data_IF_454279458432
#
_entry.id   IF_454279458432
#
_cell.length_a   1.000
_cell.length_b   1.000
_cell.length_c   1.000
_cell.angle_alpha   90.00
_cell.angle_beta   90.00
_cell.angle_gamma   90.00
#
_symmetry.space_group_name_H-M   'P 1'
#
loop_
_entity.id
_entity.type
_entity.pdbx_description
1 polymer ?
#
# COMPACT_ATOMS: atom_id res chain seq x y z
N UNK A 1 11.30 18.28 16.02
CA UNK A 1 12.12 17.78 16.25
C UNK A 1 11.64 15.92 15.91
N UNK A 2 12.35 16.20 14.78
CA UNK A 2 12.18 14.47 14.04
C UNK A 2 13.16 13.27 14.58
N UNK A 3 12.82 12.18 15.19
CA UNK A 3 13.34 11.06 15.53
C UNK A 3 14.30 10.39 14.39
N UNK A 4 15.73 10.01 14.45
CA UNK A 4 16.15 9.24 13.16
C UNK A 4 15.90 7.83 13.47
N UNK A 5 15.17 6.94 12.78
CA UNK A 5 14.97 5.58 13.34
C UNK A 5 16.48 4.87 13.03
N UNK A 6 17.44 4.67 12.97
CA UNK A 6 18.76 4.41 12.68
C UNK A 6 18.32 2.83 13.41
N UNK A 7 19.17 1.84 13.04
CA UNK A 7 19.84 0.78 12.97
C UNK A 7 19.96 0.13 14.37
N UNK A 8 20.53 1.14 14.92
CA UNK A 8 21.09 0.87 16.21
C UNK A 8 20.23 1.77 17.55
N UNK A 9 19.15 2.07 16.95
CA UNK A 9 17.81 3.05 17.95
C UNK A 9 17.14 1.55 18.65
N UNK A 10 17.25 1.93 19.91
CA UNK A 10 16.15 1.02 20.63
C UNK A 10 14.68 1.33 20.47
N UNK A 11 13.85 1.30 19.19
CA UNK A 11 12.25 1.37 19.17
C UNK A 11 11.83 1.32 20.71
N UNK A 12 11.99 0.42 21.66
CA UNK A 12 11.07 0.51 22.47
C UNK A 12 11.36 1.22 24.02
N UNK A 13 12.43 1.94 23.50
CA UNK A 13 12.46 3.34 24.48
C UNK A 13 12.13 4.58 24.12
N UNK A 14 11.50 5.03 22.79
CA UNK A 14 10.79 5.95 22.17
C UNK A 14 9.27 6.32 23.23
N UNK A 15 9.27 7.24 23.30
CA UNK A 15 8.32 8.00 24.46
C UNK A 15 6.73 7.70 23.76
N UNK A 16 6.68 8.31 22.27
CA UNK A 16 5.85 8.71 21.54
C UNK A 16 5.27 7.19 21.07
N UNK A 17 5.98 5.92 20.70
CA UNK A 17 5.34 4.73 20.57
C UNK A 17 5.20 3.94 22.10
N UNK A 18 5.64 4.22 23.27
CA UNK A 18 5.57 3.71 24.18
C UNK A 18 4.03 4.13 24.80
N UNK A 19 3.68 5.69 24.61
CA UNK A 19 2.14 5.74 24.58
C UNK A 19 1.47 5.40 23.57
N UNK A 20 1.71 5.29 22.17
CA UNK A 20 1.09 4.90 21.52
C UNK A 20 0.70 3.38 21.61
N UNK A 21 1.23 2.70 21.84
CA UNK A 21 1.41 0.81 21.93
C UNK A 21 0.39 0.92 23.63
N UNK A 22 0.47 2.31 24.53
CA UNK A 22 -0.02 2.06 25.53
C UNK A 22 -1.94 1.62 25.78
N UNK A 23 -1.96 1.94 26.82
CA UNK A 23 -3.45 1.64 27.69
C UNK A 23 -4.42 2.80 26.98
N UNK A 24 -3.45 3.82 27.67
CA UNK A 24 -4.31 5.34 27.02
C UNK A 24 -4.61 5.50 25.92
N UNK A 25 -6.05 6.23 25.29
CA UNK A 25 -6.51 6.92 24.03
C UNK A 25 -5.68 7.66 23.95
N UNK A 26 -5.45 7.61 22.71
CA UNK A 26 -4.73 8.94 21.77
C UNK A 26 -5.96 9.48 20.75
N UNK A 27 -6.18 10.56 21.18
CA UNK A 27 -7.79 10.81 20.10
C UNK A 27 -6.81 11.17 18.94
N UNK A 28 -7.84 11.26 17.80
CA UNK A 28 -7.63 11.69 16.37
C UNK A 28 -7.09 12.88 16.02
N UNK A 29 -7.45 13.75 16.96
CA UNK A 29 -7.78 15.12 17.13
C UNK A 29 -6.16 16.04 18.04
N UNK A 30 -5.53 15.08 18.33
CA UNK A 30 -4.35 15.50 19.14
C UNK A 30 -3.50 16.04 18.16
N UNK A 31 -3.31 16.94 17.61
CA UNK A 31 -2.32 17.24 16.44
C UNK A 31 -1.03 17.57 17.31
N UNK A 32 -0.70 17.87 18.16
CA UNK A 32 0.42 17.73 18.88
C UNK A 32 1.01 16.60 19.25
N UNK A 33 0.38 15.26 19.52
CA UNK A 33 1.02 14.22 19.58
C UNK A 33 1.12 13.68 17.84
N UNK A 34 0.60 14.01 16.93
CA UNK A 34 0.39 13.15 16.05
C UNK A 34 1.50 13.86 14.92
N UNK A 35 1.42 15.15 15.14
CA UNK A 35 2.64 15.85 14.13
C UNK A 35 4.20 15.20 14.96
N UNK A 36 4.22 15.31 16.00
CA UNK A 36 5.50 14.92 16.77
C UNK A 36 5.66 13.42 16.70
N UNK A 37 4.80 12.74 16.60
CA UNK A 37 5.01 11.32 16.39
C UNK A 37 4.88 10.91 14.82
N UNK A 38 4.59 11.56 13.93
CA UNK A 38 4.67 11.30 12.82
C UNK A 38 5.91 11.89 12.01
N UNK A 39 6.93 12.79 12.94
CA UNK A 39 8.06 13.58 12.06
C UNK A 39 9.27 12.52 12.41
N UNK A 40 9.15 11.22 12.43
CA UNK A 40 10.49 10.52 12.02
C UNK A 40 10.97 10.19 10.83
N UNK A 41 12.58 9.94 10.59
CA UNK A 41 13.08 9.60 9.98
C UNK A 41 13.26 8.30 9.70
N UNK A 42 13.22 6.98 8.88
CA UNK A 42 13.27 6.18 9.16
C UNK A 42 13.99 5.29 7.61
N UNK A 43 15.33 4.66 7.88
CA UNK A 43 15.70 4.11 6.94
C UNK A 43 15.11 2.51 6.32
N UNK A 44 14.41 3.21 5.10
CA UNK A 44 13.78 1.88 4.92
C UNK A 44 14.29 0.38 4.54
N UNK A 45 14.22 -0.97 4.68
CA UNK A 45 14.47 -1.86 4.74
C UNK A 45 14.63 -2.36 3.33
N UNK A 46 15.84 -2.52 2.75
CA UNK A 46 15.90 -2.60 1.48
C UNK A 46 16.17 -3.91 0.79
N UNK A 47 16.20 -5.10 2.33
CA UNK A 47 16.55 -6.41 1.86
C UNK A 47 15.66 -7.32 3.06
N UNK A 48 15.84 -8.61 3.18
CA UNK A 48 14.77 -9.54 3.60
C UNK A 48 15.47 -9.14 5.43
N UNK A 49 16.95 -9.57 5.11
CA UNK A 49 17.90 -9.69 6.26
C UNK A 49 17.27 -8.09 7.17
N UNK A 50 17.51 -6.90 6.72
CA UNK A 50 17.07 -5.87 7.23
C UNK A 50 15.32 -5.44 7.83
N UNK A 51 14.44 -6.27 7.23
CA UNK A 51 13.26 -6.27 7.13
C UNK A 51 13.22 -7.06 8.27
N UNK A 52 13.66 -8.32 8.56
CA UNK A 52 13.72 -9.24 10.28
C UNK A 52 14.35 -8.66 10.90
N UNK A 53 15.59 -8.01 10.40
CA UNK A 53 15.67 -7.15 11.64
C UNK A 53 15.09 -5.98 11.75
N UNK A 54 14.35 -5.23 11.52
CA UNK A 54 13.24 -4.73 12.18
C UNK A 54 12.09 -4.98 12.89
N UNK A 55 11.52 -6.05 12.13
CA UNK A 55 10.62 -6.75 12.41
C UNK A 55 10.53 -7.48 14.09
N UNK A 56 11.93 -8.01 14.31
CA UNK A 56 12.44 -8.76 15.42
C UNK A 56 12.42 -7.42 16.68
N UNK A 57 12.82 -6.23 16.25
CA UNK A 57 12.86 -4.90 16.73
C UNK A 57 11.53 -4.40 17.25
N UNK A 58 10.77 -4.62 16.76
CA UNK A 58 9.16 -4.63 16.91
C UNK A 58 8.47 -5.18 17.52
N UNK A 59 8.73 -6.52 17.34
CA UNK A 59 7.98 -7.59 18.07
C UNK A 59 7.22 -7.30 19.10
N UNK A 60 8.39 -6.40 20.09
CA UNK A 60 7.44 -6.39 21.71
C UNK A 60 6.37 -5.19 22.16
N UNK A 61 6.44 -3.78 21.06
CA UNK A 61 5.93 -3.02 20.40
C UNK A 61 4.32 -3.58 19.95
N UNK A 62 4.82 -4.43 19.25
CA UNK A 62 3.46 -5.31 18.47
C UNK A 62 2.96 -6.21 19.45
N UNK A 63 3.14 -7.00 20.20
CA UNK A 63 2.61 -7.71 21.22
C UNK A 63 1.74 -6.87 22.07
N UNK A 64 2.52 -6.11 22.67
CA UNK A 64 2.25 -4.95 23.59
C UNK A 64 0.89 -4.36 23.08
N UNK A 65 0.74 -3.55 21.26
CA UNK A 65 -0.75 -2.53 20.89
C UNK A 65 -1.64 -4.18 20.97
N UNK A 66 -1.21 -4.83 20.12
CA UNK A 66 -2.60 -5.88 20.07
C UNK A 66 -2.82 -6.04 21.65
N UNK A 67 -2.32 -6.24 22.64
CA UNK A 67 -3.06 -6.32 23.71
C UNK A 67 -3.80 -4.91 24.40
N UNK A 68 -3.78 -4.59 24.02
CA UNK A 68 -3.82 -2.94 24.50
C UNK A 68 -4.97 -2.30 23.54
N UNK A 69 -4.85 -2.54 22.55
CA UNK A 69 -5.81 -1.88 21.31
C UNK A 69 -6.99 -1.62 21.48
N UNK A 70 -7.65 -3.45 21.73
CA UNK A 70 -8.84 -3.13 22.01
C UNK A 70 -9.70 -2.30 22.73
N UNK A 71 -9.07 -2.01 23.58
CA UNK A 71 -9.72 -1.23 24.52
C UNK A 71 -9.21 0.47 24.45
N UNK A 72 -8.15 0.81 23.87
CA UNK A 72 -7.70 1.93 24.02
C UNK A 72 -8.05 2.50 22.60
N UNK A 73 -8.20 1.93 21.42
CA UNK A 73 -8.91 2.47 20.15
C UNK A 73 -7.51 3.44 19.02
N UNK A 74 -6.78 3.39 19.72
CA UNK A 74 -5.08 3.59 19.09
C UNK A 74 -5.02 3.78 17.58
N UNK A 75 -5.43 2.06 16.96
CA UNK A 75 -5.25 2.07 15.93
C UNK A 75 -6.25 3.00 14.97
N UNK A 76 -7.50 2.63 15.46
CA UNK A 76 -8.55 3.81 14.40
C UNK A 76 -8.19 4.83 14.45
N UNK A 77 -7.91 6.00 15.78
CA UNK A 77 -7.28 7.26 15.51
C UNK A 77 -6.17 7.10 14.56
N UNK A 78 -5.14 6.38 14.73
CA UNK A 78 -4.18 6.38 13.47
C UNK A 78 -4.40 6.14 12.14
N UNK A 79 -5.32 5.55 11.44
CA UNK A 79 -6.27 5.46 10.54
C UNK A 79 -7.10 6.65 10.45
N UNK A 80 -7.61 7.23 11.40
CA UNK A 80 -8.59 8.49 11.40
C UNK A 80 -7.28 9.70 10.81
N UNK A 81 -6.28 9.76 11.44
CA UNK A 81 -5.08 10.92 11.20
C UNK A 81 -4.32 10.55 9.88
N UNK A 82 -4.41 9.14 9.23
CA UNK A 82 -3.93 8.95 7.73
C UNK A 82 -5.15 9.59 6.82
N UNK A 83 -6.23 9.11 6.92
CA UNK A 83 -7.42 9.33 5.96
C UNK A 83 -7.23 11.24 5.39
N UNK A 84 -7.28 11.42 7.42
CA UNK A 84 -7.26 12.91 7.14
C UNK A 84 -5.89 13.80 5.94
N UNK A 85 -4.76 13.09 6.39
CA UNK A 85 -3.58 13.63 5.93
C UNK A 85 -3.81 13.06 4.22
N UNK A 86 -4.43 11.85 3.82
CA UNK A 86 -4.24 11.93 2.44
C UNK A 86 -5.68 12.66 1.67
N UNK A 87 -7.01 12.99 2.90
CA UNK A 87 -7.51 14.10 2.46
C UNK A 87 -7.07 15.55 2.21
N UNK A 88 -6.16 16.10 3.01
CA UNK A 88 -5.31 17.23 2.63
C UNK A 88 -4.32 17.11 1.47
N UNK A 89 -3.88 15.89 1.03
CA UNK A 89 -3.00 15.69 0.20
C UNK A 89 -3.89 15.86 -1.19
N UNK A 90 -5.22 15.24 -1.67
CA UNK A 90 -6.10 15.37 -2.74
C UNK A 90 -6.67 16.77 -2.67
N UNK A 91 -7.05 17.45 -1.70
CA UNK A 91 -7.16 18.62 -1.78
C UNK A 91 -6.00 19.75 -2.68
N UNK A 92 -4.41 19.47 -2.08
CA UNK A 92 -4.03 20.12 -2.40
C UNK A 92 -3.80 19.82 -4.42
N UNK A 93 -3.86 21.22 -4.73
CA UNK A 93 -3.68 21.24 -5.98
C UNK A 93 -2.42 21.29 -6.96
N UNK A 94 -1.40 21.78 -6.21
CA UNK A 94 -0.16 21.25 -6.72
C UNK A 94 0.92 21.57 -5.86
N UNK A 95 0.43 21.98 -4.68
CA UNK A 95 1.57 22.67 -4.02
C UNK A 95 2.40 21.77 -3.03
N UNK A 96 4.04 21.66 -3.12
CA UNK A 96 4.64 21.00 -2.41
C UNK A 96 4.08 20.72 -0.56
N UNK A 97 3.24 20.77 -0.40
CA UNK A 97 3.36 19.71 1.33
C UNK A 97 4.31 18.01 1.73
N UNK A 98 5.54 18.86 1.24
CA UNK A 98 6.71 17.72 1.52
C UNK A 98 6.38 17.02 3.23
N UNK A 99 5.43 18.37 4.01
CA UNK A 99 4.96 17.60 5.42
C UNK A 99 4.03 16.89 5.56
N UNK A 100 2.82 17.00 5.04
CA UNK A 100 1.59 16.21 4.61
C UNK A 100 2.05 15.00 4.25
N UNK A 101 2.79 15.12 3.00
CA UNK A 101 3.35 13.48 2.47
C UNK A 101 4.12 12.73 2.90
N UNK A 102 5.27 12.80 3.86
CA UNK A 102 6.05 12.26 5.40
C UNK A 102 4.47 11.94 5.85
N UNK A 103 3.69 12.62 6.70
CA UNK A 103 3.73 12.38 7.65
C UNK A 103 2.04 11.15 6.93
N UNK A 104 1.69 11.28 5.74
CA UNK A 104 0.77 10.24 5.85
C UNK A 104 1.66 9.18 5.45
N UNK A 105 2.40 9.15 4.50
CA UNK A 105 3.53 7.88 4.48
C UNK A 105 3.96 7.32 5.68
N UNK A 106 4.45 7.83 6.69
CA UNK A 106 5.05 7.32 8.06
C UNK A 106 3.75 7.29 8.92
N UNK A 107 2.43 7.70 8.86
CA UNK A 107 1.23 7.09 9.29
C UNK A 107 1.26 5.55 8.80
N UNK A 108 1.19 5.42 7.31
CA UNK A 108 1.10 4.30 6.46
C UNK A 108 2.00 2.99 6.76
N UNK A 109 3.14 3.78 7.01
CA UNK A 109 4.23 2.99 7.50
C UNK A 109 3.73 1.93 8.59
N UNK A 110 3.37 2.97 9.67
CA UNK A 110 3.43 2.39 10.66
C UNK A 110 1.66 1.15 11.22
N UNK A 111 0.32 1.62 9.81
CA UNK A 111 -0.21 0.82 9.89
C UNK A 111 0.45 -0.61 8.87
N UNK A 112 1.03 -0.85 8.08
CA UNK A 112 1.42 -1.90 7.13
C UNK A 112 2.17 -2.60 8.39
N UNK A 113 2.89 -2.03 9.18
CA UNK A 113 3.90 -2.47 10.09
C UNK A 113 2.72 -3.16 11.52
N UNK A 114 1.80 -2.94 12.00
CA UNK A 114 0.48 -3.31 12.02
C UNK A 114 -0.09 -4.18 11.92
N UNK A 115 -0.62 -4.18 10.66
CA UNK A 115 -1.59 -5.05 9.55
C UNK A 115 -0.64 -6.08 9.57
N UNK A 116 0.69 -6.21 8.81
CA UNK A 116 1.35 -7.32 8.71
C UNK A 116 2.18 -8.15 10.16
N UNK A 117 1.89 -7.36 11.25
CA UNK A 117 1.87 -8.09 12.45
C UNK A 117 0.70 -9.26 12.75
N UNK A 118 -0.52 -8.38 12.89
CA UNK A 118 -1.83 -8.99 12.83
C UNK A 118 -2.41 -10.10 12.12
N UNK A 119 -1.69 -9.92 10.82
CA UNK A 119 -2.03 -11.30 9.76
C UNK A 119 -1.21 -12.57 10.47
N UNK A 120 -0.08 -11.79 10.37
CA UNK A 120 0.53 -13.08 11.05
C UNK A 120 0.66 -13.97 12.20
N UNK A 121 0.05 -12.99 13.12
CA UNK A 121 0.32 -13.80 14.28
C UNK A 121 -1.49 -14.23 14.95
N UNK A 122 -3.08 -13.55 14.18
CA UNK A 122 -3.88 -13.17 14.59
C UNK A 122 -4.83 -13.83 13.52
N UNK A 123 -5.75 -13.84 13.47
CA UNK A 123 -6.82 -14.05 12.31
C UNK A 123 -7.55 -12.72 11.69
N UNK A 124 -7.70 -13.22 10.27
CA UNK A 124 -8.55 -12.04 9.58
C UNK A 124 -9.15 -11.52 10.83
N UNK A 125 -10.48 -12.07 11.26
CA UNK A 125 -11.35 -11.35 12.13
C UNK A 125 -10.63 -10.42 13.36
N UNK A 126 -9.77 -10.95 13.99
CA UNK A 126 -8.93 -9.98 14.79
C UNK A 126 -8.64 -8.79 14.47
N UNK A 127 -7.99 -9.05 12.94
CA UNK A 127 -7.12 -7.69 12.31
C UNK A 127 -8.67 -6.43 12.22
N UNK A 128 -9.78 -7.24 11.96
CA UNK A 128 -11.46 -5.86 11.57
C UNK A 128 -11.60 -5.42 12.75
N UNK A 129 -11.49 -6.27 13.98
CA UNK A 129 -11.62 -6.15 15.43
C UNK A 129 -10.58 -4.59 15.84
N UNK A 130 -9.43 -4.69 15.78
CA UNK A 130 -8.62 -3.63 15.61
C UNK A 130 -8.83 -2.70 14.82
N UNK A 131 -9.40 -2.71 13.68
CA UNK A 131 -9.70 -1.29 12.73
C UNK A 131 -10.95 -1.02 13.76
N UNK A 132 -11.94 -1.66 14.05
CA UNK A 132 -13.52 -1.38 14.74
C UNK A 132 -13.05 -0.96 16.24
N UNK A 133 -12.01 -1.21 16.67
CA UNK A 133 -11.84 -1.40 17.87
C UNK A 133 -12.12 1.01 18.67
N UNK A 134 -12.59 0.50 19.92
CA UNK A 134 -12.95 1.89 20.54
C UNK A 134 -12.57 1.95 21.42
N UNK A 135 -12.30 3.34 22.18
CA UNK A 135 -11.86 3.65 23.41
C UNK A 135 -12.72 3.13 24.78
N UNK A 136 -12.63 2.33 25.62
CA UNK A 136 -13.50 1.86 26.60
C UNK A 136 -13.41 3.68 27.21
N UNK A 137 -14.57 3.93 27.58
CA UNK A 137 -14.91 5.05 28.58
C UNK A 137 -14.65 4.73 29.73
N UNK A 138 -14.43 5.46 30.50
CA UNK A 138 -14.26 5.10 31.93
C UNK A 138 -15.93 5.19 31.95
N UNK A 139 -16.58 4.50 32.63
CA UNK A 139 -17.96 5.13 33.10
C UNK A 139 -17.40 5.64 34.84
N UNK A 140 -16.97 7.10 34.94
CA UNK A 140 -17.27 7.75 36.44
C UNK A 140 -18.29 8.91 36.29
N UNK A 141 -18.52 9.72 34.76
CA UNK A 141 -19.04 10.43 34.67
C UNK A 141 -20.42 10.32 34.14
N UNK A 142 -21.10 9.74 35.02
CA UNK A 142 -22.80 9.85 34.30
C UNK A 142 -23.45 9.85 36.05
N UNK A 143 -23.27 11.00 36.89
CA UNK A 143 -24.20 10.86 38.10
C UNK A 143 -24.57 12.27 37.95
N UNK A 144 -25.60 12.78 37.11
CA UNK A 144 -26.48 13.68 37.43
C UNK A 144 -28.06 13.36 36.40
N UNK A 145 -28.78 13.46 37.62
CA UNK A 145 -30.28 13.24 37.48
C UNK A 145 -30.80 13.66 35.55
N UNK A 146 -32.09 13.19 36.11
CA UNK A 146 -33.41 12.80 36.30
C UNK A 146 -34.27 11.59 35.90
N UNK A 147 -35.46 11.23 36.94
CA UNK A 147 -35.74 10.25 37.52
C UNK A 147 -37.08 10.03 37.00
N UNK A 148 -37.20 8.44 36.74
CA UNK A 148 -38.24 7.96 36.95
C UNK A 148 -38.69 6.69 37.77
N UNK A 149 -39.68 6.60 38.50
CA UNK A 149 -39.82 5.16 39.22
C UNK A 149 -40.14 4.04 38.00
N UNK A 150 -39.43 2.89 38.08
CA UNK A 150 -40.38 1.73 38.28
C UNK A 150 -39.15 0.66 38.74
N UNK A 151 -39.64 -0.42 40.36
CA UNK A 151 -39.26 -1.08 40.64
C UNK A 151 -39.43 -2.67 40.08
N UNK A 152 -38.54 -3.15 39.76
CA UNK A 152 -38.62 -4.83 40.09
C UNK A 152 -37.15 -5.59 40.23
N UNK A 153 -37.17 -6.35 41.25
CA UNK A 153 -36.49 -7.83 41.26
C UNK A 153 -35.09 -7.68 40.40
N UNK A 154 -34.33 -8.25 41.64
CA UNK A 154 -32.67 -8.63 41.44
C UNK A 154 -32.56 -9.97 40.72
N UNK A 155 -32.41 -10.31 39.93
CA UNK A 155 -31.45 -11.70 39.39
C UNK A 155 -29.94 -11.76 39.38
N UNK A 156 -29.07 -12.42 40.04
CA UNK A 156 -28.17 -12.80 39.78
C UNK A 156 -27.55 -13.81 38.60
N UNK A 157 -26.58 -12.93 37.86
CA UNK A 157 -26.33 -13.82 36.85
C UNK A 157 -25.55 -12.74 35.88
N UNK A 158 -24.12 -13.18 35.93
CA UNK A 158 -23.21 -12.26 35.11
C UNK A 158 -23.29 -12.30 33.77
N UNK A 159 -23.88 -11.29 33.40
CA UNK A 159 -23.65 -10.75 31.77
C UNK A 159 -23.23 -9.33 31.53
N UNK A 160 -21.67 -9.77 31.18
CA UNK A 160 -20.99 -8.80 30.47
C UNK A 160 -21.63 -8.50 29.24
N UNK A 161 -22.67 -8.31 28.89
CA UNK A 161 -23.44 -7.53 27.70
C UNK A 161 -22.28 -6.09 27.36
N UNK A 162 -21.31 -6.78 27.12
CA UNK A 162 -20.31 -6.29 26.00
C UNK A 162 -21.30 -6.30 24.89
N UNK A 163 -21.84 -5.37 24.56
CA UNK A 163 -22.65 -5.03 22.93
C UNK A 163 -21.51 -5.48 22.28
N UNK A 164 -22.47 -6.72 21.20
CA UNK A 164 -21.19 -7.24 20.33
C UNK A 164 -21.49 -6.33 18.88
N UNK A 165 -20.38 -5.01 19.25
CA UNK A 165 -20.41 -4.13 17.94
C UNK A 165 -20.28 -4.92 16.92
N UNK A 166 -21.17 -4.72 16.27
CA UNK A 166 -21.09 -5.69 14.96
C UNK A 166 -19.65 -4.83 14.10
N UNK A 167 -19.06 -5.89 14.11
CA UNK A 167 -17.49 -5.11 12.65
C UNK A 167 -18.11 -5.25 11.41
N UNK A 168 -18.93 -3.53 11.56
CA UNK A 168 -19.48 -3.62 9.77
C UNK A 168 -18.04 -3.72 8.77
N UNK A 169 -17.15 -3.29 9.24
CA UNK A 169 -15.73 -2.86 8.14
C UNK A 169 -15.42 -1.91 7.65
N UNK A 170 -16.52 -0.85 8.45
CA UNK A 170 -16.63 0.58 7.13
C UNK A 170 -15.35 0.71 7.13
N UNK A 171 -14.46 1.18 8.35
CA UNK A 171 -12.97 1.95 8.82
C UNK A 171 -12.07 0.89 7.85
N UNK A 172 -12.27 -0.09 7.88
CA UNK A 172 -11.13 -0.84 6.98
C UNK A 172 -11.35 -0.64 5.35
N UNK A 173 -13.08 -0.52 4.84
CA UNK A 173 -13.42 -0.13 3.57
C UNK A 173 -12.96 1.20 3.33
N UNK A 174 -12.79 2.23 3.95
CA UNK A 174 -12.72 3.65 3.85
C UNK A 174 -10.99 3.16 4.13
N UNK A 175 -10.51 2.72 4.68
CA UNK A 175 -9.17 2.32 4.46
C UNK A 175 -8.13 2.30 3.00
N UNK A 176 -9.35 1.16 2.51
CA UNK A 176 -8.52 0.56 1.23
C UNK A 176 -8.88 1.43 0.30
N UNK A 177 -10.26 2.16 0.66
CA UNK A 177 -10.43 3.12 -0.65
C UNK A 177 -9.10 4.63 -0.50
N UNK A 178 -8.79 4.61 0.41
CA UNK A 178 -7.84 5.97 0.68
C UNK A 178 -6.70 5.00 -0.21
N UNK A 179 -6.18 3.92 -0.09
CA UNK A 179 -4.80 3.43 -0.40
C UNK A 179 -5.24 3.49 -2.13
N UNK A 180 -6.11 3.01 -2.19
CA UNK A 180 -6.36 2.85 -4.17
C UNK A 180 -6.38 4.40 -4.35
N UNK A 181 -7.15 5.22 -3.94
CA UNK A 181 -7.05 6.98 -3.99
C UNK A 181 -5.29 7.45 -4.38
N UNK A 182 -4.89 6.56 -2.92
CA UNK A 182 -3.14 7.48 -3.33
C UNK A 182 -2.40 6.71 -5.01
N UNK A 183 -2.85 5.38 -5.18
CA UNK A 183 -2.57 5.08 -6.01
C UNK A 183 -2.69 5.67 -7.55
N UNK A 184 -4.17 5.79 -7.86
CA UNK A 184 -4.84 6.02 -8.80
C UNK A 184 -4.92 7.96 -9.05
N UNK A 185 -5.16 8.76 -7.67
CA UNK A 185 -5.21 9.62 -7.97
C UNK A 185 -4.02 10.88 -7.75
N UNK A 186 -3.20 10.33 -7.12
CA UNK A 186 -2.13 11.05 -6.74
C UNK A 186 -0.94 10.68 -7.63
N UNK A 187 -0.50 11.66 -8.01
CA UNK A 187 0.72 11.95 -9.51
C UNK A 187 1.83 11.41 -8.65
N UNK A 188 2.71 9.89 -9.39
CA UNK A 188 3.85 9.92 -9.32
C UNK A 188 5.03 11.02 -9.61
N UNK A 189 5.21 11.49 -8.39
CA UNK A 189 6.88 12.55 -8.28
C UNK A 189 7.67 12.40 -7.95
N UNK A 190 8.72 12.90 -7.40
CA UNK A 190 9.80 12.52 -6.92
C UNK A 190 9.17 12.52 -5.18
N UNK A 191 8.95 13.45 -4.55
CA UNK A 191 8.60 13.49 -3.55
C UNK A 191 7.17 12.37 -3.25
N UNK A 192 6.37 12.21 -4.28
CA UNK A 192 5.72 11.15 -3.80
C UNK A 192 5.64 9.57 -3.76
N UNK A 193 6.63 9.56 -4.71
CA UNK A 193 7.04 8.04 -4.87
C UNK A 193 7.12 7.09 -3.69
N UNK A 194 7.53 7.31 -2.57
CA UNK A 194 7.82 6.23 -1.60
C UNK A 194 6.25 6.26 -1.09
N UNK A 195 5.22 7.34 -0.97
CA UNK A 195 3.73 7.50 -0.69
C UNK A 195 2.78 5.76 -1.44
N UNK A 196 3.21 5.98 -3.06
CA UNK A 196 2.81 5.15 -3.86
C UNK A 196 3.55 3.53 -3.77
N UNK A 197 5.04 3.68 -3.46
CA UNK A 197 5.48 2.49 -3.04
C UNK A 197 4.94 1.74 -1.68
N UNK A 198 4.38 2.57 -0.74
CA UNK A 198 4.01 2.08 0.50
C UNK A 198 2.72 1.60 0.64
N UNK A 199 1.65 2.29 -0.25
CA UNK A 199 0.21 1.96 -0.58
C UNK A 199 0.37 0.55 -1.29
N UNK A 200 1.02 0.21 -2.34
CA UNK A 200 1.29 -0.64 -3.32
C UNK A 200 1.65 -1.85 -2.28
N UNK A 201 2.78 -1.66 -1.43
CA UNK A 201 3.19 -2.62 -0.52
C UNK A 201 2.33 -2.66 0.65
N UNK A 202 1.49 -1.62 1.12
CA UNK A 202 0.40 -2.14 1.85
C UNK A 202 -0.65 -3.10 1.97
N UNK A 203 -1.01 -3.01 0.00
CA UNK A 203 -2.08 -3.96 -0.35
C UNK A 203 -1.55 -5.41 -0.63
N UNK A 204 -0.19 -5.66 -1.26
CA UNK A 204 0.35 -6.32 -0.97
C UNK A 204 0.06 -7.44 0.72
N UNK A 205 0.61 -6.72 1.76
CA UNK A 205 0.47 -6.99 3.13
C UNK A 205 -0.95 -7.80 3.26
N UNK A 206 -2.29 -7.17 2.51
CA UNK A 206 -3.30 -7.14 3.00
C UNK A 206 -3.83 -8.56 2.20
N UNK A 207 -3.39 -8.71 1.07
CA UNK A 207 -3.49 -9.58 -0.30
C UNK A 207 -2.67 -10.80 0.91
N UNK A 208 -1.82 -10.90 1.38
CA UNK A 208 -0.99 -12.29 2.00
C UNK A 208 -1.81 -12.78 3.25
N UNK A 209 -2.87 -12.25 3.52
CA UNK A 209 -3.98 -12.92 4.70
C UNK A 209 -4.68 -14.25 3.86
N UNK A 210 -4.03 -14.81 2.58
CA UNK A 210 -4.84 -15.95 2.56
C UNK A 210 -3.31 -17.15 2.50
N UNK A 211 -1.91 -16.57 2.95
CA UNK A 211 -0.69 -17.45 3.02
C UNK A 211 -1.06 -17.86 5.16
N UNK A 212 -1.80 -16.83 5.45
CA UNK A 212 -1.99 -17.31 6.98
C UNK A 212 -3.54 -17.77 7.74
N UNK A 213 -4.43 -17.76 6.67
CA UNK A 213 -5.93 -18.31 6.77
C UNK A 213 -5.78 -19.55 6.54
N UNK A 214 -6.43 -20.63 7.14
CA UNK A 214 -7.07 -21.85 6.33
C UNK A 214 -8.50 -21.72 5.92
N UNK A 215 -8.66 -20.52 6.05
CA UNK A 215 -10.29 -20.30 5.04
C UNK A 215 -9.72 -20.27 3.66
N UNK A 216 -11.14 -20.31 2.81
CA UNK A 216 -11.40 -20.28 1.99
C UNK A 216 -11.15 -18.56 1.60
N UNK A 217 -10.63 -18.10 0.46
CA UNK A 217 -10.59 -17.13 0.05
C UNK A 217 -12.15 -16.23 -0.15
N UNK A 218 -12.68 -16.59 -0.54
CA UNK A 218 -14.52 -16.35 -0.68
C UNK A 218 -15.07 -15.95 0.25
N UNK A 219 -14.38 -16.65 1.65
CA UNK A 219 -15.18 -16.10 2.95
C UNK A 219 -13.94 -14.85 3.53
N UNK A 220 -13.07 -14.33 2.81
CA UNK A 220 -11.98 -13.48 3.45
C UNK A 220 -12.72 -12.50 3.10
N UNK A 221 -13.24 -11.24 4.20
CA UNK A 221 -13.13 -9.77 4.13
C UNK A 221 -12.68 -8.90 3.23
N UNK A 222 -11.42 -8.80 3.70
CA UNK A 222 -10.09 -8.22 3.12
C UNK A 222 -10.14 -8.71 1.64
N UNK A 223 -10.16 -9.88 1.05
CA UNK A 223 -10.52 -9.75 -0.75
C UNK A 223 -11.59 -9.51 -1.00
N UNK A 224 -12.44 -9.94 -0.25
CA UNK A 224 -14.07 -9.42 -1.16
C UNK A 224 -14.17 -8.14 -1.41
N UNK A 225 -13.64 -7.30 0.04
CA UNK A 225 -13.36 -5.89 -0.59
C UNK A 225 -12.84 -5.38 -1.61
N UNK A 226 -11.35 -5.65 -1.55
CA UNK A 226 -10.21 -5.93 -2.64
C UNK A 226 -11.33 -5.99 -3.64
N UNK A 227 -11.98 -7.32 -4.49
CA UNK A 227 -11.73 -7.66 -5.39
C UNK A 227 -13.76 -6.70 -5.69
N UNK A 228 -14.18 -6.43 -4.63
CA UNK A 228 -15.28 -5.56 -5.02
C UNK A 228 -15.02 -3.92 -5.15
N UNK A 229 -14.02 -3.28 -5.17
CA UNK A 229 -13.31 -2.42 -5.43
C UNK A 229 -13.67 -1.39 -6.36
N UNK A 230 -14.65 -0.56 -6.76
CA UNK A 230 -15.17 0.12 -8.05
C UNK A 230 -14.04 0.79 -8.93
N UNK A 231 -13.08 0.92 -7.98
CA UNK A 231 -11.73 1.28 -8.89
C UNK A 231 -10.66 0.52 -9.16
N UNK A 232 -10.98 -0.92 -9.58
CA UNK A 232 -10.18 -1.97 -10.00
C UNK A 232 -9.66 -1.77 -11.17
N UNK A 233 -10.58 -1.21 -12.05
CA UNK A 233 -10.26 -0.89 -13.82
C UNK A 233 -8.93 0.56 -13.48
N UNK A 234 -9.05 1.17 -13.08
CA UNK A 234 -8.40 2.58 -12.55
C UNK A 234 -6.89 1.94 -12.22
N UNK A 235 -7.33 1.23 -11.24
CA UNK A 235 -6.19 0.76 -10.59
C UNK A 235 -5.40 -0.33 -10.81
N UNK A 236 -5.40 -1.13 -11.63
CA UNK A 236 -4.89 -2.43 -12.87
C UNK A 236 -4.25 -1.20 -13.72
N UNK A 237 -4.91 0.14 -14.52
CA UNK A 237 -4.06 0.82 -14.82
C UNK A 237 -3.16 1.42 -14.72
N UNK A 238 -2.97 2.03 -13.79
CA UNK A 238 -1.97 2.90 -12.52
C UNK A 238 -0.87 1.95 -12.29
N UNK A 239 -1.05 0.70 -12.11
CA UNK A 239 -0.02 -0.23 -12.31
C UNK A 239 1.09 -0.49 -13.25
N UNK A 240 -0.07 -0.93 -14.47
CA UNK A 240 0.52 -1.16 -15.77
C UNK A 240 1.12 0.17 -16.22
N UNK A 241 1.16 1.37 -15.99
CA UNK A 241 1.33 2.81 -16.13
C UNK A 241 2.96 2.65 -15.21
N UNK A 242 2.89 2.62 -13.84
CA UNK A 242 4.23 2.39 -13.18
C UNK A 242 4.84 1.49 -13.95
N UNK A 243 4.62 0.30 -13.86
CA UNK A 243 5.71 -0.82 -14.81
C UNK A 243 6.12 -0.42 -15.99
N UNK A 244 5.22 -0.26 -17.10
CA UNK A 244 5.96 0.67 -18.18
C UNK A 244 6.38 1.72 -18.37
N UNK A 245 6.68 2.71 -16.93
CA UNK A 245 7.25 3.87 -17.22
C UNK A 245 8.58 3.76 -17.01
N UNK A 246 9.08 2.29 -15.57
CA UNK A 246 10.09 2.25 -15.18
C UNK A 246 10.65 3.59 -14.63
N UNK A 247 10.23 4.28 -13.51
CA UNK A 247 10.56 5.41 -12.97
C UNK A 247 10.81 4.63 -11.95
N UNK A 248 12.62 5.33 -11.79
CA UNK A 248 13.97 5.07 -10.86
C UNK A 248 13.63 5.55 -9.59
N UNK A 249 14.17 5.05 -8.49
CA UNK A 249 13.86 5.15 -7.38
C UNK A 249 14.55 6.82 -6.75
N UNK A 250 13.95 8.22 -6.44
CA UNK A 250 14.47 9.05 -5.89
C UNK A 250 16.02 8.60 -5.41
N UNK A 251 16.70 9.36 -5.30
CA UNK A 251 17.56 9.56 -4.05
C UNK A 251 17.51 9.98 -2.48
N UNK A 252 16.94 11.14 -3.01
CA UNK A 252 15.92 11.50 -1.66
C UNK A 252 14.66 11.61 -1.35
N UNK A 253 14.47 11.02 -0.01
CA UNK A 253 13.09 10.86 0.63
C UNK A 253 12.62 11.86 0.73
N UNK A 254 11.25 12.59 0.24
CA UNK A 254 10.22 13.64 0.91
C UNK A 254 11.51 15.08 0.99
N UNK A 255 12.33 14.67 -0.17
CA UNK A 255 13.57 15.98 0.00
C UNK A 255 14.58 16.01 1.17
N UNK A 256 14.21 15.10 2.11
CA UNK A 256 15.50 14.74 2.94
C UNK A 256 16.51 13.71 2.27
N UNK A 257 17.61 14.04 2.32
CA UNK A 257 18.83 13.07 2.28
C UNK A 257 18.54 12.03 2.96
N UNK A 258 19.40 10.65 2.83
CA UNK A 258 19.06 9.59 3.41
C UNK A 258 20.01 9.50 4.35
N UNK A 259 20.79 10.48 5.00
CA UNK A 259 21.26 10.62 5.85
C UNK A 259 21.14 11.64 6.69
N UNK A 260 20.81 11.76 8.03
CA UNK A 260 20.43 12.88 8.97
C UNK A 260 21.63 14.26 9.63
N UNK A 261 22.21 14.65 7.96
CA UNK A 261 22.50 15.79 8.54
C UNK A 261 22.61 16.61 7.17
N UNK A 262 21.87 17.69 6.65
CA UNK A 262 21.71 19.14 6.34
C UNK A 262 23.12 18.68 5.15
N UNK A 263 24.09 18.79 5.69
CA UNK A 263 25.17 18.54 5.21
C UNK A 263 25.88 17.46 4.02
N UNK A 264 25.13 16.10 4.05
CA UNK A 264 25.00 15.18 3.56
C UNK A 264 24.35 15.36 2.32
N UNK A 265 22.97 16.12 2.36
CA UNK A 265 22.22 16.38 1.61
C UNK A 265 22.43 17.10 0.35
N UNK A 266 23.41 17.78 0.86
CA UNK A 266 24.07 19.08 -0.42
C UNK A 266 25.38 18.42 -1.47
N UNK A 267 25.74 17.26 -0.20
CA UNK A 267 26.89 16.41 -1.06
C UNK A 267 26.48 15.21 -2.02
N UNK A 268 25.55 14.96 -1.64
CA UNK A 268 24.51 14.05 -2.99
C UNK A 268 23.92 14.52 -3.99
N UNK A 269 23.75 15.98 -3.55
CA UNK A 269 22.89 16.69 -4.60
C UNK A 269 24.32 17.23 -5.35
N UNK A 270 25.06 17.77 -4.80
CA UNK A 270 26.38 17.76 -5.77
C UNK A 270 27.85 16.60 -6.45
N UNK A 271 27.36 15.78 -6.30
CA UNK A 271 27.74 14.42 -6.62
C UNK A 271 26.72 14.26 -7.88
N UNK A 272 25.52 14.24 -7.01
CA UNK A 272 24.63 13.57 -8.88
C UNK A 272 25.09 14.79 -9.97
N UNK A 273 24.71 16.12 -9.77
CA UNK A 273 25.49 17.08 -10.51
C UNK A 273 26.97 16.37 -11.68
N UNK A 274 27.75 16.54 -11.18
CA UNK A 274 28.86 15.62 -10.95
C UNK A 274 28.98 14.76 -11.65
N UNK A 275 28.22 13.76 -11.33
CA UNK A 275 27.93 12.43 -12.11
C UNK A 275 27.17 12.46 -12.91
N UNK A 276 26.38 13.01 -13.41
CA UNK A 276 25.62 13.82 -14.65
C UNK A 276 26.45 14.00 -15.97
N UNK A 277 27.72 13.64 -15.51
CA UNK A 277 28.35 13.91 -17.17
C UNK A 277 28.92 12.43 -17.54
N UNK A 278 28.81 11.36 -17.02
CA UNK A 278 29.14 9.94 -17.37
C UNK A 278 27.31 9.29 -17.82
N UNK A 279 27.30 9.24 -18.89
CA UNK A 279 26.23 7.83 -19.48
C UNK A 279 26.71 6.95 -17.87
N UNK A 280 25.60 6.57 -17.38
CA UNK A 280 25.42 6.08 -16.53
C UNK A 280 24.86 4.36 -17.19
N UNK A 281 25.94 3.35 -16.86
CA UNK A 281 25.20 2.00 -17.58
C UNK A 281 24.09 1.82 -17.30
N UNK A 282 23.80 1.33 -18.42
CA UNK A 282 22.11 0.55 -18.14
C UNK A 282 22.13 -0.71 -17.16
N UNK A 283 21.44 0.05 -15.73
CA UNK A 283 21.38 -0.56 -14.70
C UNK A 283 20.11 -2.39 -14.93
N UNK A 284 19.65 -2.58 -16.23
CA UNK A 284 19.35 -3.78 -16.48
C UNK A 284 20.18 -4.52 -17.07
N UNK A 285 21.52 -4.46 -17.45
CA UNK A 285 22.37 -4.89 -17.85
C UNK A 285 22.90 -5.58 -17.13
N UNK A 286 22.68 -5.84 -15.68
CA UNK A 286 23.64 -6.32 -14.56
C UNK A 286 23.41 -7.98 -14.73
N UNK A 287 24.43 -8.46 -13.72
CA UNK A 287 24.33 -10.13 -13.98
C UNK A 287 23.39 -10.65 -13.19
N UNK A 288 22.78 -9.77 -12.12
CA UNK A 288 21.51 -10.17 -11.49
C UNK A 288 20.01 -8.68 -11.89
N UNK A 289 19.80 -9.39 -13.11
CA UNK A 289 18.36 -8.75 -13.46
C UNK A 289 17.81 -8.66 -12.45
N UNK A 290 16.98 -9.67 -11.95
CA UNK A 290 16.20 -9.42 -10.54
C UNK A 290 16.32 -8.50 -9.24
N UNK A 291 17.10 -8.41 -8.83
CA UNK A 291 18.07 -7.80 -7.98
C UNK A 291 18.47 -6.30 -8.37
N UNK A 292 18.96 -6.09 -9.62
CA UNK A 292 19.35 -4.87 -9.98
C UNK A 292 17.18 -4.06 -10.33
N UNK A 293 16.52 -4.81 -10.90
CA UNK A 293 15.40 -4.11 -10.93
C UNK A 293 14.21 -3.93 -9.85
N UNK A 294 14.54 -4.44 -9.00
CA UNK A 294 13.95 -4.54 -7.40
C UNK A 294 14.21 -3.41 -6.47
N UNK A 295 16.14 -2.81 -6.75
CA UNK A 295 16.94 -1.85 -6.33
C UNK A 295 16.84 -0.47 -6.55
N UNK A 296 16.47 -0.90 -8.09
CA UNK A 296 16.43 1.09 -9.02
C UNK A 296 14.84 0.62 -9.09
N UNK A 297 14.40 -0.17 -9.32
CA UNK A 297 12.56 0.50 -10.00
C UNK A 297 11.86 -0.47 -8.80
N UNK A 298 11.50 -0.21 -7.60
CA UNK A 298 10.86 -0.95 -6.46
C UNK A 298 9.56 -0.71 -6.79
N UNK A 299 9.66 0.82 -7.06
CA UNK A 299 7.50 0.96 -7.43
C UNK A 299 6.99 -0.24 -8.55
N UNK A 300 8.03 -0.29 -9.72
CA UNK A 300 7.44 -1.35 -10.99
C UNK A 300 7.57 -2.30 -10.21
N UNK A 301 8.80 -3.01 -9.58
CA UNK A 301 8.69 -4.13 -8.91
C UNK A 301 7.06 -4.67 -8.24
N UNK A 302 6.82 -3.85 -7.29
CA UNK A 302 5.89 -4.49 -6.73
C UNK A 302 4.56 -4.09 -7.36
N UNK A 303 4.53 -3.28 -8.05
CA UNK A 303 3.09 -3.18 -9.30
C UNK A 303 2.92 -4.11 -9.90
N UNK A 304 4.25 -4.83 -10.06
CA UNK A 304 4.30 -6.60 -11.12
C UNK A 304 3.52 -7.31 -10.82
N UNK A 305 4.35 -7.23 -8.98
CA UNK A 305 3.75 -8.28 -8.07
C UNK A 305 2.33 -8.04 -7.58
N UNK A 306 1.89 -6.91 -7.32
CA UNK A 306 0.55 -6.65 -6.67
C UNK A 306 -0.56 -7.31 -8.28
N UNK A 307 0.12 -6.98 -9.45
CA UNK A 307 -0.94 -6.68 -10.51
C UNK A 307 -1.02 -8.86 -10.78
N UNK A 308 -0.33 -9.44 -10.55
CA UNK A 308 -0.14 -10.70 -10.89
C UNK A 308 -0.73 -11.49 -9.49
N UNK A 309 -0.84 -10.85 -8.04
CA UNK A 309 -1.48 -11.05 -7.50
C UNK A 309 -3.13 -11.36 -7.19
N UNK A 310 -3.48 -9.80 -7.78
CA UNK A 310 -4.63 -9.55 -8.06
C UNK A 310 -5.47 -9.95 -9.42
N UNK A 311 -4.19 -10.40 -10.93
CA UNK A 311 -5.09 -11.31 -11.27
C UNK A 311 -5.03 -12.78 -11.05
N UNK A 312 -3.81 -13.67 -10.55
CA UNK A 312 -4.09 -14.83 -10.78
C UNK A 312 -5.19 -15.27 -9.71
N UNK A 313 -5.49 -15.01 -8.79
CA UNK A 313 -6.53 -15.13 -7.59
C UNK A 313 -7.59 -15.38 -8.12
N UNK A 314 -8.29 -16.90 -7.97
CA UNK A 314 -9.25 -17.22 -8.02
C UNK A 314 -10.58 -17.28 -6.92
N UNK A 315 -11.22 -16.05 -6.96
CA UNK A 315 -11.98 -15.46 -5.84
C UNK A 315 -13.29 -15.82 -6.11
N UNK A 316 -13.74 -15.21 -7.51
CA UNK A 316 -14.35 -14.75 -8.05
C UNK A 316 -14.67 -15.49 -9.31
N UNK A 317 -15.86 -15.97 -9.71
CA UNK A 317 -16.42 -16.07 -10.94
C UNK A 317 -16.02 -15.20 -12.13
N UNK A 318 -16.07 -13.93 -11.59
CA UNK A 318 -15.72 -12.41 -12.11
C UNK A 318 -14.22 -11.76 -11.18
N UNK A 319 -12.99 -11.85 -12.27
CA UNK A 319 -12.26 -11.24 -11.73
C UNK A 319 -12.06 -9.90 -11.85
N UNK A 320 -12.77 -8.67 -11.37
CA UNK A 320 -12.42 -7.01 -12.14
C UNK A 320 -11.09 -7.31 -12.72
N UNK A 321 -9.98 -7.18 -11.97
CA UNK A 321 -8.87 -7.07 -12.67
C UNK A 321 -8.36 -7.70 -13.27
N UNK A 322 -8.38 -9.04 -13.91
CA UNK A 322 -8.23 -9.85 -14.82
C UNK A 322 -9.69 -9.56 -16.53
N UNK A 323 -10.48 -8.58 -16.29
CA UNK A 323 -11.27 -8.44 -17.41
C UNK A 323 -10.60 -6.92 -17.32
N UNK A 324 -10.29 -5.75 -16.66
CA UNK A 324 -9.44 -4.51 -17.03
C UNK A 324 -8.13 -5.08 -17.85
N UNK A 325 -7.27 -6.35 -17.21
CA UNK A 325 -5.78 -6.77 -17.96
C UNK A 325 -6.09 -6.93 -19.36
N UNK A 326 -6.87 -7.96 -19.66
CA UNK A 326 -7.34 -8.34 -20.71
C UNK A 326 -8.39 -7.30 -21.94
N UNK A 327 -8.57 -6.44 -21.50
CA UNK A 327 -9.44 -5.88 -21.94
C UNK A 327 -8.56 -3.99 -22.48
N UNK A 328 -7.62 -4.46 -21.87
CA UNK A 328 -6.99 -2.95 -22.42
C UNK A 328 -6.52 -3.01 -24.06
N UNK A 329 -5.89 -1.26 -24.02
CA UNK A 329 -5.96 -1.31 -25.92
C UNK A 329 -4.78 0.10 -25.70
N UNK A 330 -4.34 -0.18 -27.22
CA UNK A 330 -3.22 0.58 -27.65
C UNK A 330 -3.73 2.06 -27.25
N UNK A 331 -2.49 3.21 -26.48
CA UNK A 331 -2.98 4.35 -26.66
C UNK A 331 -3.04 5.28 -28.23
N UNK A 332 -1.86 4.76 -28.82
CA UNK A 332 -1.70 5.40 -30.19
C UNK A 332 -2.83 4.42 -31.43
N UNK A 333 -3.12 3.66 -31.14
CA UNK A 333 -5.00 3.13 -32.04
C UNK A 333 -5.65 4.13 -31.83
N UNK A 334 -6.01 3.73 -33.05
CA UNK A 334 -7.24 4.75 -33.97
C UNK A 334 -8.26 4.24 -32.95
N UNK A 335 -8.89 5.14 -32.22
CA UNK A 335 -10.59 5.21 -31.66
C UNK A 335 -11.08 4.52 -32.25
N UNK A 336 -11.28 3.01 -32.22
CA UNK A 336 -12.37 2.17 -32.78
C UNK A 336 -14.02 3.01 -32.11
N UNK A 337 -14.03 3.27 -32.73
CA UNK A 337 -15.81 4.25 -33.33
C UNK A 337 -16.29 3.48 -34.64
N UNK A 338 -16.19 1.75 -34.05
CA UNK A 338 -17.05 1.07 -34.53
C UNK A 338 -17.94 0.63 -33.55
N UNK A 339 -19.36 1.12 -33.67
CA UNK A 339 -20.72 0.26 -33.08
C UNK A 339 -20.76 -0.68 -34.39
N UNK A 340 -20.34 -1.12 -34.63
CA UNK A 340 -20.68 -1.83 -36.35
C UNK A 340 -20.14 -3.32 -36.52
N UNK A 341 -18.94 -4.02 -35.47
CA UNK A 341 -19.04 -5.10 -35.35
C UNK A 341 -19.80 -6.16 -34.67
N UNK A 342 -20.66 -7.67 -34.97
CA UNK A 342 -21.42 -8.08 -34.46
C UNK A 342 -20.74 -9.35 -33.87
N UNK A 343 -19.64 -9.19 -33.09
CA UNK A 343 -18.69 -9.75 -32.45
C UNK A 343 -18.88 -9.53 -30.91
N UNK A 344 -18.92 -10.05 -29.58
CA UNK A 344 -18.71 -9.41 -28.45
C UNK A 344 -17.27 -9.12 -28.58
N UNK A 345 -16.93 -8.13 -28.63
CA UNK A 345 -15.46 -7.47 -29.10
C UNK A 345 -15.26 -7.19 -27.35
N UNK A 346 -14.64 -7.66 -26.49
CA UNK A 346 -14.33 -7.46 -25.17
C UNK A 346 -14.30 -5.63 -25.13
N UNK A 347 -15.38 -4.96 -24.33
CA UNK A 347 -15.12 -3.64 -24.28
C UNK A 347 -13.84 -2.80 -24.11
N UNK A 348 -13.07 -1.68 -24.51
CA UNK A 348 -12.05 -1.42 -24.35
C UNK A 348 -11.52 -1.07 -22.68
N UNK A 349 -11.51 -1.36 -21.17
CA UNK A 349 -11.03 -1.14 -20.13
C UNK A 349 -10.43 0.49 -20.10
N UNK A 350 -9.27 0.61 -20.51
CA UNK A 350 -8.41 1.25 -20.70
C UNK A 350 -7.31 1.74 -21.45
N UNK A 351 -6.95 2.73 -21.97
CA UNK A 351 -5.96 3.12 -23.11
C UNK A 351 -3.83 2.69 -22.18
N UNK A 352 -3.17 2.07 -22.65
CA UNK A 352 -1.98 2.28 -22.50
C UNK A 352 -0.66 2.51 -23.57
N UNK A 353 0.28 3.15 -23.67
CA UNK A 353 1.32 2.52 -24.73
C UNK A 353 1.77 1.23 -24.56
N UNK A 354 1.17 0.64 -25.80
CA UNK A 354 1.90 -0.94 -26.03
C UNK A 354 3.30 -0.70 -26.32
N UNK A 355 3.40 0.16 -27.33
CA UNK A 355 5.08 0.35 -27.21
C UNK A 355 6.38 0.34 -26.12
N UNK A 356 6.04 1.64 -25.59
CA UNK A 356 6.62 1.99 -23.54
C UNK A 356 6.27 0.10 -23.12
N UNK A 357 4.92 -0.26 -23.03
CA UNK A 357 5.08 -1.51 -22.11
C UNK A 357 5.49 -2.63 -22.73
N UNK A 358 5.31 -2.72 -23.98
CA UNK A 358 6.70 -4.12 -24.90
C UNK A 358 7.96 -3.92 -24.74
N UNK A 359 8.61 -2.69 -24.70
CA UNK A 359 10.05 -2.11 -24.89
C UNK A 359 10.59 -2.56 -23.13
N UNK A 360 9.39 -2.13 -22.42
CA UNK A 360 9.96 -2.78 -20.89
C UNK A 360 10.00 -4.18 -20.56
N UNK A 361 8.43 -4.61 -21.28
CA UNK A 361 9.10 -5.80 -20.74
C UNK A 361 9.83 -6.83 -21.36
N UNK A 362 10.42 -6.40 -22.95
CA UNK A 362 11.18 -7.25 -23.31
C UNK A 362 12.84 -7.35 -22.29
N UNK A 363 12.83 -6.19 -21.88
CA UNK A 363 14.00 -5.44 -20.51
C UNK A 363 14.32 -6.55 -19.60
N UNK A 364 13.08 -6.65 -19.25
CA UNK A 364 12.88 -7.27 -17.94
C UNK A 364 12.14 -9.08 -18.25
N UNK A 365 12.26 -9.53 -19.23
CA UNK A 365 11.61 -10.72 -19.51
C UNK A 365 12.31 -11.64 -18.98
N UNK A 366 13.34 -11.86 -18.14
CA UNK A 366 14.76 -13.41 -17.89
C UNK A 366 13.91 -13.14 -16.20
N UNK A 367 13.29 -12.42 -15.72
CA UNK A 367 12.54 -12.02 -14.29
C UNK A 367 11.08 -12.87 -14.69
N UNK A 368 10.87 -13.69 -13.91
CA UNK A 368 9.54 -14.82 -13.78
C UNK A 368 8.55 -14.52 -14.02
N UNK A 369 8.41 -13.47 -13.02
CA UNK A 369 6.83 -12.21 -12.64
C UNK A 369 6.76 -11.95 -14.31
N UNK A 370 7.71 -10.91 -15.13
CA UNK A 370 7.45 -10.61 -15.96
C UNK A 370 7.30 -11.37 -17.14
N UNK A 371 7.97 -12.58 -17.54
CA UNK A 371 6.91 -13.44 -17.81
C UNK A 371 5.91 -14.00 -17.88
N UNK A 372 5.60 -14.12 -16.46
CA UNK A 372 4.24 -14.21 -16.14
C UNK A 372 3.10 -13.69 -16.95
N UNK A 373 3.29 -12.42 -16.59
CA UNK A 373 2.69 -11.21 -17.28
C UNK A 373 2.41 -10.94 -18.54
N UNK A 374 3.73 -11.85 -18.84
CA UNK A 374 3.69 -11.35 -20.70
C UNK A 374 3.11 -12.66 -21.32
N UNK A 375 3.60 -13.88 -20.54
CA UNK A 375 2.18 -14.63 -21.19
C UNK A 375 0.91 -14.59 -21.00
N UNK A 376 0.13 -13.44 -19.74
CA UNK A 376 -1.02 -13.25 -19.64
C UNK A 376 -1.52 -12.68 -20.47
N UNK A 377 -0.82 -11.51 -20.99
CA UNK A 377 -1.29 -10.57 -21.77
C UNK A 377 -1.05 -11.10 -23.19
N UNK A 378 -0.37 -12.22 -23.69
CA UNK A 378 -0.08 -12.54 -24.87
C UNK A 378 -1.52 -13.66 -25.07
N UNK A 379 -1.94 -14.40 -23.98
CA UNK A 379 -2.31 -15.07 -24.59
C UNK A 379 -4.29 -14.65 -24.41
N UNK A 380 -4.64 -13.64 -23.20
CA UNK A 380 -5.82 -12.92 -23.00
C UNK A 380 -6.03 -11.88 -23.39
N UNK A 381 -5.41 -11.28 -23.97
CA UNK A 381 -5.25 -10.07 -24.98
C UNK A 381 -5.01 -9.84 -26.24
N UNK A 382 -6.22 -10.21 -27.21
CA UNK A 382 -5.75 -10.35 -28.41
C UNK A 382 -4.72 -9.06 -29.23
N UNK A 383 -5.08 -7.87 -28.44
CA UNK A 383 -4.92 -6.37 -29.01
C UNK A 383 -3.48 -6.30 -28.81
N UNK A 384 -3.30 -6.66 -27.94
CA UNK A 384 -1.73 -6.93 -27.29
C UNK A 384 -1.00 -8.09 -28.11
N UNK A 385 -2.15 -9.08 -27.91
CA UNK A 385 -1.03 -10.02 -28.91
C UNK A 385 -0.58 -9.57 -30.55
N UNK A 386 -1.70 -9.06 -31.17
CA UNK A 386 -1.76 -8.57 -32.78
C UNK A 386 -0.21 -7.16 -32.51
N UNK A 387 -0.96 -6.57 -31.80
CA UNK A 387 0.40 -5.44 -31.45
C UNK A 387 1.92 -6.20 -31.33
N UNK A 388 2.28 -7.28 -30.74
CA UNK A 388 3.50 -7.91 -30.52
C UNK A 388 4.09 -8.51 -31.94
N UNK A 389 2.79 -9.01 -32.40
CA UNK A 389 3.13 -9.82 -33.63
C UNK A 389 3.67 -9.40 -35.19
N UNK A 390 2.97 -8.02 -34.77
CA UNK A 390 3.40 -7.04 -35.96
C UNK A 390 4.99 -6.34 -35.62
N UNK A 391 5.33 -6.59 -34.58
CA UNK A 391 6.92 -5.86 -34.40
C UNK A 391 7.88 -6.84 -34.99
N UNK A 392 8.86 -5.86 -35.75
CA UNK A 392 10.48 -6.71 -36.06
C UNK A 392 11.38 -7.46 -35.15
N UNK A 393 10.95 -6.71 -33.98
CA UNK A 393 12.06 -7.01 -32.85
C UNK A 393 11.59 -8.30 -31.85
N UNK A 394 10.65 -9.56 -32.26
CA UNK A 394 10.07 -10.26 -31.86
C UNK A 394 10.75 -11.74 -31.12
N UNK A 395 12.56 -11.41 -31.79
CA UNK A 395 13.58 -12.05 -31.03
C UNK A 395 13.65 -12.33 -29.83
N UNK A 396 13.34 -10.61 -29.60
CA UNK A 396 14.39 -10.26 -28.13
C UNK A 396 13.88 -10.42 -26.78
N UNK A 397 12.45 -11.21 -27.48
CA UNK A 397 12.09 -12.07 -26.33
C UNK A 397 12.19 -13.57 -26.25
N UNK A 398 12.58 -13.78 -26.74
CA UNK A 398 13.62 -15.44 -26.68
C UNK A 398 14.76 -15.50 -26.76
N UNK A 399 15.74 -14.10 -27.09
CA UNK A 399 17.01 -14.27 -27.05
C UNK A 399 17.63 -13.17 -25.94
N UNK A 400 18.02 -13.85 -25.01
CA UNK A 400 18.84 -13.18 -24.12
C UNK A 400 19.35 -13.95 -23.16
#
# INVERSE_FOLDING_TARGET
>A
MGMNVSRQVDLAENEYLKRFVGRDHVPAYNDDFWNSFLQYHINLPTNSQEQLSLDSRLESLCQSFIAHNLSSGNFGSLVNVFLVKVSELLALSDAESTVHIWQAFNALFIIRCLVKYMIETGSEYQLLQHFEALPVQSQDDADVEQGSEAVTVAVTGETRTALAKLIDGTKFETFLEALVNIIVVIPVKEFTYHLHLEAVNCLIVLLSVSQFTQQGTEKSTIFRTIYKCQHANTLMSALLHFLSRMTQVPATMFGFGSGGSFVFGIAESLWSILTFARKQPDVLTAHDLPAAFKDHYPLANQSLLLILILTNHYTTKDNPYRVSLFGCADSQGAADSSASSKEPEQAVTFKIDFSSLYNTLCRIVTIDQTTLLLYLLLHRNQRFYKYVMAQQNLQQLVSR
#
